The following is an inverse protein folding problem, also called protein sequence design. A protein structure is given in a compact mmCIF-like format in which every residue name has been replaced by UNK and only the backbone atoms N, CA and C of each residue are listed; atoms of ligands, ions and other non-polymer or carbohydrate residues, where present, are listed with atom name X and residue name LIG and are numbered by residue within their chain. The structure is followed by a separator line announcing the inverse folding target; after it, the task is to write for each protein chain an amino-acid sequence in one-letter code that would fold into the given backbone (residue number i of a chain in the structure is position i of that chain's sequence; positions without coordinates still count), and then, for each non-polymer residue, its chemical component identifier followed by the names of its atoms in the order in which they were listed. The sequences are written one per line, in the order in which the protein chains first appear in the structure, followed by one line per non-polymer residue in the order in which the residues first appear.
data_IF_571670924828
#
_entry.id   IF_571670924828
#
_cell.length_a   1.000
_cell.length_b   1.000
_cell.length_c   1.000
_cell.angle_alpha   90.00
_cell.angle_beta   90.00
_cell.angle_gamma   90.00
#
_symmetry.space_group_name_H-M   'P 1'
#
loop_
_entity.id
_entity.type
_entity.pdbx_description
1 polymer ?
#
# COMPACT_ATOMS: atom_id res chain seq x y z
N UNK A 1 12.87 4.87 -40.67
CA UNK A 1 12.16 4.34 -39.07
C UNK A 1 11.25 3.76 -39.38
N UNK A 2 11.45 2.09 -39.11
CA UNK A 2 10.34 1.31 -38.99
C UNK A 2 9.05 1.76 -38.43
N UNK A 3 8.17 1.98 -38.52
CA UNK A 3 6.94 1.84 -37.87
C UNK A 3 6.53 0.19 -37.50
N UNK A 4 6.91 0.25 -35.88
CA UNK A 4 6.83 -0.71 -35.56
C UNK A 4 5.05 -1.55 -35.06
N UNK A 5 4.68 -2.12 -35.87
CA UNK A 5 3.56 -2.03 -36.63
C UNK A 5 2.98 -3.30 -35.51
N UNK A 6 1.45 -2.60 -34.77
CA UNK A 6 0.97 -3.38 -33.66
C UNK A 6 0.91 -4.81 -33.47
N UNK A 7 0.25 -5.08 -34.97
CA UNK A 7 0.42 -6.93 -35.48
C UNK A 7 2.20 -7.66 -34.45
N UNK A 8 3.12 -6.94 -34.70
CA UNK A 8 4.54 -7.33 -34.43
C UNK A 8 4.77 -7.29 -33.28
N UNK A 9 4.18 -6.30 -32.17
CA UNK A 9 4.31 -6.33 -30.95
C UNK A 9 3.40 -7.46 -30.05
N UNK A 10 2.32 -7.55 -31.11
CA UNK A 10 1.59 -8.68 -30.75
C UNK A 10 1.95 -10.26 -31.05
N UNK A 11 2.97 -10.39 -32.11
CA UNK A 11 3.19 -11.35 -32.19
C UNK A 11 4.35 -12.02 -31.78
N UNK A 12 5.25 -10.62 -30.91
CA UNK A 12 6.32 -10.80 -30.23
C UNK A 12 6.05 -11.35 -29.11
N UNK A 13 5.12 -10.78 -28.19
CA UNK A 13 4.50 -10.90 -27.27
C UNK A 13 4.15 -12.64 -26.99
N UNK A 14 3.67 -13.11 -28.20
CA UNK A 14 2.99 -14.54 -28.22
C UNK A 14 3.97 -14.98 -28.68
N UNK A 15 5.07 -15.07 -29.19
CA UNK A 15 6.37 -15.72 -29.44
C UNK A 15 7.06 -16.06 -27.49
N UNK A 16 6.97 -14.91 -26.72
CA UNK A 16 8.03 -14.84 -25.89
C UNK A 16 6.91 -14.83 -24.06
N UNK A 17 5.76 -15.62 -24.63
CA UNK A 17 4.40 -15.96 -23.50
C UNK A 17 5.27 -16.38 -22.33
N UNK A 18 6.16 -17.34 -22.61
CA UNK A 18 7.40 -18.47 -21.69
C UNK A 18 7.54 -17.77 -20.64
N UNK A 19 8.51 -16.91 -21.36
CA UNK A 19 9.37 -15.92 -20.92
C UNK A 19 8.81 -15.01 -19.86
N UNK A 20 7.85 -14.05 -20.39
CA UNK A 20 6.85 -13.16 -19.52
C UNK A 20 6.39 -14.13 -18.87
N UNK A 21 5.88 -14.88 -18.50
CA UNK A 21 4.98 -15.58 -17.19
C UNK A 21 6.36 -16.09 -16.12
N UNK A 22 7.44 -16.42 -16.43
CA UNK A 22 8.57 -17.08 -15.72
C UNK A 22 8.76 -15.94 -14.87
N UNK A 23 9.45 -14.68 -15.61
CA UNK A 23 9.80 -13.89 -15.10
C UNK A 23 9.12 -13.36 -13.95
N UNK A 24 7.53 -12.56 -14.78
CA UNK A 24 6.63 -12.62 -13.42
C UNK A 24 6.35 -13.14 -12.26
N UNK A 25 6.77 -14.16 -12.77
CA UNK A 25 6.17 -15.54 -11.61
C UNK A 25 7.88 -16.01 -10.49
N UNK A 26 8.74 -15.29 -10.88
CA UNK A 26 9.77 -15.13 -10.32
C UNK A 26 9.64 -13.88 -9.23
N UNK A 27 9.55 -12.89 -9.73
CA UNK A 27 9.23 -11.68 -9.30
C UNK A 27 8.32 -11.77 -8.13
N UNK A 28 6.56 -12.18 -8.75
CA UNK A 28 5.52 -12.37 -7.44
C UNK A 28 6.47 -13.44 -6.60
N UNK A 29 6.63 -14.21 -6.87
CA UNK A 29 7.41 -15.51 -5.42
C UNK A 29 8.70 -14.41 -4.59
N UNK A 30 9.50 -13.88 -5.38
CA UNK A 30 10.36 -12.95 -4.51
C UNK A 30 10.21 -12.40 -3.55
N UNK A 31 8.55 -11.26 -3.95
CA UNK A 31 7.83 -10.53 -3.44
C UNK A 31 6.49 -11.17 -2.13
N UNK A 32 6.90 -12.48 -2.41
CA UNK A 32 5.87 -12.84 -1.50
C UNK A 32 6.70 -13.91 -0.35
N UNK A 33 8.12 -14.26 -0.72
CA UNK A 33 8.79 -14.99 0.27
C UNK A 33 9.40 -13.57 1.17
N UNK A 34 9.84 -12.64 0.26
CA UNK A 34 10.28 -11.51 0.93
C UNK A 34 8.93 -10.83 1.79
N UNK A 35 8.22 -10.73 1.61
CA UNK A 35 6.94 -10.31 2.50
C UNK A 35 6.74 -11.20 4.02
N UNK A 36 6.62 -12.62 3.23
CA UNK A 36 6.63 -13.25 4.74
C UNK A 36 7.78 -13.53 5.42
N UNK A 37 8.43 -13.56 5.16
CA UNK A 37 10.04 -14.06 5.82
C UNK A 37 10.71 -12.54 6.01
N UNK A 38 10.67 -11.58 5.99
CA UNK A 38 11.20 -10.28 6.53
C UNK A 38 10.43 -9.24 7.04
N UNK A 39 9.33 -8.88 6.63
CA UNK A 39 8.42 -8.15 7.38
C UNK A 39 7.40 -8.84 8.54
N UNK A 40 7.55 -8.73 9.55
CA UNK A 40 7.29 -8.55 10.80
C UNK A 40 5.28 -8.61 10.56
N UNK A 41 4.58 -8.88 11.55
CA UNK A 41 3.75 -9.06 11.25
C UNK A 41 2.80 -7.50 11.99
N UNK A 42 2.03 -6.78 11.55
CA UNK A 42 1.43 -5.84 12.67
C UNK A 42 -0.19 -5.93 13.12
N UNK A 43 0.06 -5.32 14.32
CA UNK A 43 -1.56 -5.49 14.57
C UNK A 43 -2.39 -3.82 15.01
N UNK A 44 -3.53 -3.67 15.22
CA UNK A 44 -3.95 -2.86 14.95
C UNK A 44 -5.16 -2.51 16.00
N UNK A 45 -4.89 -1.68 17.19
CA UNK A 45 -6.08 -1.45 18.27
C UNK A 45 -6.32 0.23 17.71
N UNK A 46 -7.56 0.27 18.52
CA UNK A 46 -8.28 1.66 18.41
C UNK A 46 -9.11 2.02 19.31
N UNK A 47 -8.48 3.60 20.25
CA UNK A 47 -10.36 3.71 20.81
C UNK A 47 -10.40 4.64 20.27
N UNK A 48 -11.76 5.12 20.26
CA UNK A 48 -12.94 6.23 20.10
C UNK A 48 -13.27 6.89 21.21
N UNK A 49 -12.92 8.35 20.86
CA UNK A 49 -13.38 9.38 21.95
C UNK A 49 -14.55 10.44 21.15
N UNK A 50 -15.74 10.65 21.91
CA UNK A 50 -16.40 11.88 21.53
C UNK A 50 -16.23 13.10 22.42
N UNK A 51 -16.32 13.97 21.10
CA UNK A 51 -16.22 15.36 21.85
C UNK A 51 -17.23 15.96 21.97
N UNK A 52 -17.79 15.99 23.16
CA UNK A 52 -19.16 16.39 23.90
C UNK A 52 -19.02 18.06 23.96
N UNK A 53 -20.50 18.61 24.08
CA UNK A 53 -20.79 19.95 24.46
C UNK A 53 -20.10 20.71 25.83
N UNK A 54 -19.94 21.33 25.91
CA UNK A 54 -19.09 22.17 27.42
C UNK A 54 -20.12 22.60 28.01
N UNK A 55 -20.35 22.22 29.36
CA UNK A 55 -21.36 22.57 30.35
C UNK A 55 -21.44 23.54 30.51
N UNK A 56 -22.89 24.34 30.61
CA UNK A 56 -23.48 25.64 30.16
C UNK A 56 -23.47 26.33 29.24
N UNK A 57 -23.74 25.46 27.63
CA UNK A 57 -24.25 26.01 26.72
C UNK A 57 -25.45 26.00 26.15
N UNK A 58 -26.33 26.65 26.32
CA UNK A 58 -27.69 26.82 26.23
C UNK A 58 -27.82 27.07 24.99
N UNK A 59 -28.08 26.43 23.88
CA UNK A 59 -28.45 26.66 22.52
C UNK A 59 -30.06 27.08 22.57
N UNK A 60 -30.04 28.12 21.93
CA UNK A 60 -31.79 28.41 21.43
C UNK A 60 -32.07 27.79 19.82
N UNK A 61 -32.82 27.47 19.93
CA UNK A 61 -33.41 26.34 19.06
C UNK A 61 -32.85 26.92 17.06
N UNK A 62 -32.13 28.47 16.56
CA UNK A 62 -32.01 28.84 15.91
C UNK A 62 -30.79 28.36 15.25
N UNK A 63 -29.57 28.07 15.65
CA UNK A 63 -27.81 27.78 15.45
C UNK A 63 -27.51 26.61 15.05
N UNK A 64 -28.36 25.43 14.50
CA UNK A 64 -27.14 23.88 14.64
C UNK A 64 -27.02 23.84 13.83
N UNK A 65 -27.29 24.39 12.72
CA UNK A 65 -26.30 24.52 11.50
C UNK A 65 -24.61 25.14 11.35
N UNK A 66 -24.30 26.16 12.43
CA UNK A 66 -23.39 26.50 12.69
C UNK A 66 -22.45 25.82 14.22
N UNK A 67 -23.38 25.43 14.91
CA UNK A 67 -22.89 24.50 16.08
C UNK A 67 -22.48 22.77 15.47
N UNK A 68 -22.59 22.52 14.21
CA UNK A 68 -22.16 21.45 14.08
C UNK A 68 -21.15 21.73 13.12
N UNK A 69 -20.97 23.07 12.96
CA UNK A 69 -19.20 23.66 11.93
C UNK A 69 -18.41 23.74 13.21
N UNK A 70 -18.96 24.47 14.21
CA UNK A 70 -18.03 24.75 15.31
C UNK A 70 -17.35 23.49 15.80
N UNK A 71 -18.47 22.23 16.45
CA UNK A 71 -17.89 21.18 16.88
C UNK A 71 -16.80 20.53 15.72
N UNK A 72 -17.24 20.24 14.60
CA UNK A 72 -16.52 19.96 13.32
C UNK A 72 -14.75 20.30 13.86
N UNK A 73 -14.88 21.95 13.78
CA UNK A 73 -13.74 22.63 14.11
C UNK A 73 -12.66 22.16 15.55
N UNK A 74 -13.67 22.04 16.21
CA UNK A 74 -13.04 22.18 17.48
C UNK A 74 -12.21 20.30 17.35
N UNK A 75 -13.44 19.43 16.79
CA UNK A 75 -12.38 18.16 16.41
C UNK A 75 -11.15 18.37 15.05
N UNK A 76 -11.27 19.01 14.56
CA UNK A 76 -9.92 18.87 13.95
C UNK A 76 -8.87 19.97 14.71
N UNK A 77 -9.20 20.24 16.18
CA UNK A 77 -7.68 21.11 16.70
C UNK A 77 -7.59 20.18 17.82
N UNK A 78 -8.59 19.17 18.15
CA UNK A 78 -8.40 18.07 18.99
C UNK A 78 -7.36 17.15 18.36
N UNK A 79 -7.45 16.87 17.72
CA UNK A 79 -7.00 15.63 16.55
C UNK A 79 -5.29 16.24 16.31
N UNK A 80 -4.78 17.54 16.31
CA UNK A 80 -4.00 18.35 16.07
C UNK A 80 -2.74 18.56 17.69
N UNK A 81 -3.68 18.42 18.75
CA UNK A 81 -3.61 18.80 20.86
C UNK A 81 -2.75 16.96 20.51
N UNK A 82 -4.27 16.07 20.14
CA UNK A 82 -3.48 14.56 20.29
C UNK A 82 -2.45 14.14 19.40
N UNK A 83 -1.65 14.38 18.24
CA UNK A 83 -0.41 14.47 17.64
C UNK A 83 0.35 15.36 18.26
N UNK A 84 0.33 16.14 19.56
CA UNK A 84 1.24 16.82 19.74
C UNK A 84 2.31 16.61 20.81
N UNK A 85 3.66 16.77 20.17
CA UNK A 85 5.13 16.08 21.08
C UNK A 85 4.93 15.90 22.53
N UNK A 86 4.13 17.25 22.99
CA UNK A 86 3.89 17.00 24.63
C UNK A 86 2.95 15.61 25.00
N UNK A 87 1.78 15.63 24.06
CA UNK A 87 1.21 13.88 24.25
C UNK A 87 2.04 12.91 24.06
N UNK A 88 2.96 13.08 23.00
CA UNK A 88 3.89 11.82 22.83
C UNK A 88 4.98 11.39 23.31
N UNK A 89 5.58 12.98 24.39
CA UNK A 89 6.41 12.33 25.44
C UNK A 89 5.67 11.72 26.57
N UNK A 90 4.58 12.34 26.90
CA UNK A 90 3.66 12.03 27.89
C UNK A 90 3.51 10.33 28.06
N UNK A 91 3.00 10.17 26.90
CA UNK A 91 2.89 8.90 26.64
C UNK A 91 4.22 7.71 26.76
N UNK A 92 4.43 7.86 26.04
CA UNK A 92 6.25 7.20 26.42
C UNK A 92 6.82 7.06 27.26
N UNK A 93 7.05 8.30 28.42
CA UNK A 93 7.58 8.45 29.86
C UNK A 93 6.23 7.65 30.57
N UNK A 94 5.21 7.53 30.63
CA UNK A 94 4.30 6.93 31.21
C UNK A 94 4.14 5.40 31.29
N UNK A 95 4.48 4.98 29.68
CA UNK A 95 4.74 3.45 29.46
C UNK A 95 5.67 2.71 29.56
N UNK A 96 6.89 3.54 29.70
CA UNK A 96 8.44 3.26 29.54
C UNK A 96 9.08 2.41 28.61
N UNK A 97 8.09 3.14 27.42
CA UNK A 97 8.47 2.27 25.70
C UNK A 97 10.26 2.77 25.32
N UNK A 98 10.61 3.36 25.83
CA UNK A 98 11.79 3.53 25.55
C UNK A 98 12.36 4.31 24.10
N UNK A 99 11.37 4.16 23.07
CA UNK A 99 11.07 4.67 21.88
C UNK A 99 11.47 6.46 21.93
N UNK A 100 11.93 6.63 20.42
CA UNK A 100 11.92 8.55 20.51
C UNK A 100 10.41 8.91 19.72
N UNK A 101 10.18 10.25 20.16
CA UNK A 101 8.61 10.95 20.14
C UNK A 101 8.88 10.62 18.33
N UNK A 102 9.21 10.49 17.74
CA UNK A 102 8.66 10.12 16.46
C UNK A 102 8.74 9.09 15.77
N UNK A 103 9.14 7.67 16.56
CA UNK A 103 8.86 6.74 16.85
C UNK A 103 7.37 6.20 17.07
N UNK A 104 7.08 6.50 18.22
CA UNK A 104 5.70 6.61 18.70
C UNK A 104 4.87 7.60 17.92
N UNK A 105 4.89 8.36 17.31
CA UNK A 105 4.36 9.63 16.68
C UNK A 105 3.84 8.86 15.14
N UNK A 106 4.47 7.83 14.39
CA UNK A 106 4.34 7.23 13.51
C UNK A 106 3.59 5.77 14.02
N UNK A 107 3.57 5.06 15.07
CA UNK A 107 2.74 4.25 15.29
C UNK A 107 1.40 4.55 15.69
N UNK A 108 1.03 5.82 15.91
CA UNK A 108 -0.29 6.47 16.18
C UNK A 108 -1.15 6.89 15.07
N UNK A 109 -2.14 6.52 14.55
CA UNK A 109 -3.14 7.90 13.88
C UNK A 109 -3.67 8.16 14.64
N UNK A 110 -4.09 9.73 14.35
CA UNK A 110 -5.47 9.95 14.96
C UNK A 110 -5.99 10.70 14.02
N UNK A 111 -7.42 10.14 13.72
CA UNK A 111 -8.48 10.60 12.49
C UNK A 111 -9.78 10.58 13.07
N UNK A 112 -10.89 12.17 12.57
CA UNK A 112 -12.36 12.11 12.53
C UNK A 112 -13.04 10.53 11.99
N UNK A 113 -13.78 10.34 12.69
CA UNK A 113 -15.35 9.19 11.71
C UNK A 113 -15.65 10.43 11.23
N UNK A 114 -15.94 10.05 9.81
CA UNK A 114 -16.74 10.05 9.00
C UNK A 114 -17.71 12.13 9.36
N UNK A 115 -16.36 12.79 9.22
CA UNK A 115 -17.33 14.04 9.66
C UNK A 115 -17.95 14.40 10.90
N UNK A 116 -17.93 13.35 11.91
CA UNK A 116 -18.72 13.56 12.79
C UNK A 116 -17.86 14.04 14.25
N UNK A 117 -18.68 14.35 15.48
CA UNK A 117 -17.79 14.38 16.63
C UNK A 117 -16.81 13.33 17.39
N UNK A 118 -16.81 12.55 16.78
CA UNK A 118 -15.91 11.50 17.32
C UNK A 118 -14.81 11.12 16.63
N UNK A 119 -13.35 11.27 17.34
CA UNK A 119 -11.93 10.99 17.37
C UNK A 119 -11.55 9.70 17.75
N UNK A 120 -10.84 9.05 16.51
CA UNK A 120 -10.31 7.67 16.53
C UNK A 120 -8.90 7.63 16.46
N UNK A 121 -8.36 7.14 17.75
CA UNK A 121 -7.06 6.82 18.02
C UNK A 121 -6.49 5.59 17.97
N UNK A 122 -5.86 5.26 16.66
CA UNK A 122 -5.39 3.99 15.73
C UNK A 122 -3.96 3.73 16.01
N UNK A 123 -3.29 2.71 17.10
CA UNK A 123 -1.90 2.40 17.29
C UNK A 123 -1.87 1.49 16.30
N UNK A 124 -0.97 0.87 15.33
CA UNK A 124 -0.10 0.11 14.82
C UNK A 124 1.40 -0.84 15.89
N UNK A 125 1.51 -2.08 16.12
CA UNK A 125 2.19 -2.19 16.81
C UNK A 125 2.70 -3.70 16.07
N UNK A 126 3.94 -4.22 16.65
CA UNK A 126 3.95 -5.71 16.70
C UNK A 126 3.35 -6.76 17.46
N UNK A 127 3.49 -6.11 18.58
CA UNK A 127 2.81 -6.78 19.75
C UNK A 127 1.26 -6.12 19.71
N UNK A 128 0.09 -7.28 19.50
CA UNK A 128 -1.78 -6.62 19.50
C UNK A 128 -2.18 -6.13 21.38
N UNK A 129 -0.88 -6.67 21.75
CA UNK A 129 -0.76 -6.18 23.88
C UNK A 129 -0.02 -4.64 24.07
N UNK A 130 0.78 -4.25 23.05
CA UNK A 130 0.97 -2.91 22.92
C UNK A 130 0.50 -2.02 22.50
N UNK A 131 -0.32 -2.55 20.96
CA UNK A 131 -1.14 -1.63 20.66
C UNK A 131 -2.02 -0.93 21.49
N UNK A 132 -3.19 -1.69 22.07
CA UNK A 132 -4.06 -1.36 22.86
C UNK A 132 -3.68 -0.97 23.53
N UNK A 133 -2.54 -0.85 24.75
CA UNK A 133 -1.79 -0.07 25.68
C UNK A 133 -1.40 1.11 25.37
N UNK A 134 -0.99 1.53 24.68
CA UNK A 134 -0.71 2.76 23.51
C UNK A 134 -2.06 3.62 23.44
N UNK A 135 -2.38 2.87 22.69
CA UNK A 135 -4.00 3.81 22.03
C UNK A 135 -4.88 3.94 23.44
N UNK A 136 -5.23 3.25 24.88
CA UNK A 136 -5.56 3.71 25.84
C UNK A 136 -5.15 4.90 26.30
N UNK A 137 -3.80 4.11 26.67
CA UNK A 137 -3.06 5.66 27.52
C UNK A 137 -2.94 6.96 26.93
N UNK A 138 -2.64 7.02 25.64
CA UNK A 138 -2.83 8.18 24.84
C UNK A 138 -4.10 8.87 24.92
N UNK A 139 -5.06 8.03 24.89
CA UNK A 139 -6.51 8.48 25.20
C UNK A 139 -6.76 9.35 26.35
N UNK A 140 -6.37 8.63 27.39
CA UNK A 140 -6.17 9.08 28.71
C UNK A 140 -5.44 10.57 29.00
N UNK A 141 -3.82 10.50 28.27
CA UNK A 141 -3.44 11.51 28.72
C UNK A 141 -3.93 12.80 27.57
N UNK A 142 -4.45 12.58 26.43
CA UNK A 142 -4.81 13.44 25.80
C UNK A 142 -5.84 13.81 26.08
N UNK A 143 -6.85 13.70 27.17
CA UNK A 143 -8.27 13.99 27.72
C UNK A 143 -7.75 15.14 28.82
N UNK A 144 -6.49 14.57 29.33
CA UNK A 144 -5.81 15.22 30.59
C UNK A 144 -5.65 16.54 30.23
N UNK A 145 -4.60 16.33 29.17
CA UNK A 145 -4.03 17.82 28.70
C UNK A 145 -5.16 18.40 27.70
N UNK A 146 -6.43 18.14 26.94
CA UNK A 146 -6.82 19.06 26.77
C UNK A 146 -8.01 19.89 27.86
N UNK A 147 -8.44 19.03 28.69
CA UNK A 147 -8.89 19.70 30.08
C UNK A 147 -7.91 21.04 30.65
N UNK A 148 -6.59 20.55 30.56
CA UNK A 148 -5.99 21.06 31.19
C UNK A 148 -5.55 22.77 30.16
N UNK A 149 -5.42 22.58 29.12
CA UNK A 149 -5.05 23.88 27.69
C UNK A 149 -6.53 24.41 27.34
N UNK A 150 -7.64 23.80 27.72
CA UNK A 150 -9.12 24.69 27.08
C UNK A 150 -9.90 24.75 28.50
N UNK A 151 -9.55 24.03 29.73
CA UNK A 151 -10.68 24.31 30.32
C UNK A 151 -11.91 23.85 31.24
N UNK A 152 -11.95 23.00 29.76
CA UNK A 152 -13.39 22.14 29.31
C UNK A 152 -12.75 20.81 29.54
N UNK A 153 -14.13 19.62 30.34
CA UNK A 153 -14.03 18.54 30.08
C UNK A 153 -14.77 18.00 29.30
N UNK A 154 -14.91 18.05 28.12
CA UNK A 154 -15.62 17.57 27.07
C UNK A 154 -15.56 16.69 26.22
N UNK A 155 -14.58 15.49 26.79
CA UNK A 155 -14.15 14.22 26.00
C UNK A 155 -14.68 12.85 27.14
N UNK A 156 -14.55 12.50 26.26
CA UNK A 156 -15.42 10.61 26.85
C UNK A 156 -14.78 9.64 25.98
N UNK A 157 -14.25 8.75 26.24
CA UNK A 157 -14.38 7.29 25.84
C UNK A 157 -15.20 6.99 25.29
N UNK A 158 -15.73 6.57 24.21
CA UNK A 158 -17.13 5.67 23.86
C UNK A 158 -16.50 4.43 23.18
N UNK A 159 -15.03 4.01 23.07
CA UNK A 159 -15.26 2.29 23.12
C UNK A 159 -13.37 2.39 23.17
N UNK A 160 -12.97 1.88 24.55
CA UNK A 160 -11.57 1.63 24.62
C UNK A 160 -11.10 0.46 23.49
N UNK A 161 -9.93 0.60 23.09
CA UNK A 161 -8.72 -0.06 22.65
C UNK A 161 -8.46 -1.55 22.81
N UNK A 162 -9.27 -2.96 22.57
CA UNK A 162 -9.18 -4.08 22.89
C UNK A 162 -7.67 -4.63 22.20
N UNK A 163 -7.52 -5.66 22.86
CA UNK A 163 -6.15 -6.30 22.13
C UNK A 163 -6.84 -7.13 21.25
N UNK A 164 -6.27 -6.82 20.02
CA UNK A 164 -6.85 -7.94 18.44
C UNK A 164 -5.64 -8.27 18.04
N UNK A 165 -6.07 -9.97 17.44
CA UNK A 165 -4.72 -11.12 17.60
C UNK A 165 -4.85 -10.89 15.94
N UNK A 166 -5.54 -10.28 15.30
CA UNK A 166 -5.30 -10.26 14.08
C UNK A 166 -4.67 -9.76 13.43
N UNK A 167 -3.53 -9.88 12.67
CA UNK A 167 -2.94 -8.98 12.31
C UNK A 167 -3.53 -7.82 10.82
N UNK A 168 -2.91 -6.62 10.90
CA UNK A 168 -3.48 -6.11 9.70
C UNK A 168 -2.64 -6.10 8.42
N UNK A 169 -1.27 -6.31 8.94
CA UNK A 169 -0.11 -5.85 8.04
C UNK A 169 0.87 -7.44 8.46
N UNK A 170 1.63 -7.47 7.09
CA UNK A 170 1.76 -6.72 5.69
C UNK A 170 0.77 -6.94 4.84
N UNK A 171 0.35 -6.18 4.24
CA UNK A 171 -0.85 -6.92 2.96
C UNK A 171 -0.19 -7.31 1.86
N UNK A 172 -0.07 -8.53 2.02
CA UNK A 172 0.40 -9.59 1.24
C UNK A 172 -0.90 -9.47 -0.47
N UNK A 173 -1.99 -9.52 -0.29
CA UNK A 173 -2.49 -9.17 -1.68
C UNK A 173 -2.36 -8.22 -2.58
N UNK A 174 -1.59 -7.02 -1.50
CA UNK A 174 -1.91 -6.01 -2.35
C UNK A 174 -0.36 -5.85 -2.91
N UNK A 175 0.89 -6.24 -1.91
CA UNK A 175 2.24 -6.45 -2.42
C UNK A 175 2.77 -7.29 -3.65
N UNK A 176 1.71 -8.81 -3.79
CA UNK A 176 1.40 -9.38 -4.80
C UNK A 176 0.78 -8.67 -5.95
N UNK A 177 0.19 -7.97 -5.87
CA UNK A 177 -0.62 -7.23 -7.00
C UNK A 177 0.39 -6.51 -7.50
N UNK A 178 1.00 -5.27 -6.98
CA UNK A 178 1.78 -4.56 -6.97
C UNK A 178 3.30 -5.61 -7.30
N UNK A 179 3.44 -6.53 -7.20
CA UNK A 179 4.41 -6.99 -7.83
C UNK A 179 4.62 -8.21 -9.18
N UNK A 180 3.37 -7.79 -9.72
CA UNK A 180 2.56 -8.52 -10.75
C UNK A 180 2.40 -7.60 -11.83
N UNK A 181 2.23 -6.30 -11.32
CA UNK A 181 2.17 -5.75 -12.47
C UNK A 181 3.44 -5.02 -12.92
N UNK A 182 4.16 -4.80 -11.82
CA UNK A 182 5.89 -4.44 -12.60
C UNK A 182 6.70 -5.32 -12.63
N UNK A 183 6.20 -6.79 -12.58
CA UNK A 183 6.82 -7.98 -13.70
C UNK A 183 6.16 -7.59 -14.73
N UNK A 184 5.28 -7.72 -14.95
CA UNK A 184 4.36 -7.79 -16.03
C UNK A 184 5.04 -6.50 -17.07
N UNK A 185 5.15 -5.36 -16.67
CA UNK A 185 6.14 -4.36 -17.05
C UNK A 185 7.63 -4.72 -17.27
N UNK A 186 8.48 -5.35 -16.38
CA UNK A 186 9.51 -5.51 -16.85
C UNK A 186 9.95 -6.77 -17.65
N UNK A 187 9.26 -7.89 -17.30
CA UNK A 187 9.15 -9.08 -18.39
C UNK A 187 8.98 -8.63 -19.84
N UNK A 188 7.71 -7.27 -19.97
CA UNK A 188 8.16 -7.01 -21.87
C UNK A 188 8.98 -6.38 -22.39
N UNK A 189 9.39 -5.12 -21.01
CA UNK A 189 10.72 -4.68 -21.44
C UNK A 189 11.53 -5.43 -21.59
N UNK A 190 12.24 -6.48 -21.08
CA UNK A 190 13.09 -7.59 -21.41
C UNK A 190 12.84 -8.05 -22.76
N UNK A 191 11.82 -8.58 -23.03
CA UNK A 191 11.31 -9.02 -24.51
C UNK A 191 12.09 -8.30 -25.39
N UNK A 192 10.81 -6.76 -24.96
CA UNK A 192 11.62 -6.19 -26.01
C UNK A 192 13.03 -5.46 -26.17
N UNK A 193 14.21 -5.67 -25.51
CA UNK A 193 15.21 -5.13 -25.49
C UNK A 193 15.89 -6.35 -26.26
N UNK A 194 15.60 -7.57 -25.67
CA UNK A 194 15.76 -9.22 -26.21
C UNK A 194 15.66 -8.90 -28.09
N UNK A 195 14.29 -8.71 -28.36
CA UNK A 195 14.42 -8.55 -29.62
C UNK A 195 14.96 -7.48 -30.45
N UNK A 196 14.99 -5.94 -29.92
CA UNK A 196 16.30 -5.22 -30.74
C UNK A 196 17.53 -5.19 -30.74
N UNK A 197 17.69 -6.44 -30.00
CA UNK A 197 19.32 -6.70 -30.20
C UNK A 197 19.75 -8.27 -30.55
N UNK A 198 18.45 -8.75 -31.19
CA UNK A 198 18.21 -9.71 -32.07
C UNK A 198 18.74 -9.35 -33.31
N UNK A 199 20.06 -9.99 -33.55
CA UNK A 199 19.57 -9.43 -35.46
C UNK A 199 19.95 -10.19 -36.41
N UNK A 200 19.24 -11.69 -35.70
CA UNK A 200 18.88 -12.89 -36.81
C UNK A 200 17.21 -12.31 -37.52
N UNK A 201 17.85 -12.43 -38.99
CA UNK A 201 16.73 -12.40 -39.65
C UNK A 201 15.70 -13.34 -39.91
N UNK A 202 14.18 -13.32 -39.43
CA UNK A 202 13.52 -14.36 -39.41
C UNK A 202 12.47 -14.25 -39.79
N UNK A 203 12.24 -13.41 -41.56
CA UNK A 203 11.34 -12.71 -41.96
C UNK A 203 11.82 -13.08 -44.25
N UNK A 204 10.94 -13.21 -44.95
CA UNK A 204 11.60 -13.15 -45.83
C UNK A 204 11.85 -11.56 -46.41
N UNK A 205 10.73 -10.38 -45.88
CA UNK A 205 10.72 -9.24 -45.98
C UNK A 205 11.71 -8.48 -45.27
N UNK A 206 12.02 -9.01 -44.32
CA UNK A 206 13.08 -8.42 -43.32
C UNK A 206 14.65 -8.71 -44.47
N UNK A 207 14.72 -9.85 -45.30
CA UNK A 207 15.69 -10.32 -45.55
C UNK A 207 15.83 -9.39 -47.33
N UNK A 208 14.88 -9.01 -47.73
CA UNK A 208 14.31 -8.47 -49.01
C UNK A 208 14.65 -6.86 -48.77
N UNK A 209 14.57 -6.49 -47.48
CA UNK A 209 15.30 -4.98 -47.12
C UNK A 209 16.47 -4.97 -46.80
N UNK A 210 16.90 -5.78 -46.44
CA UNK A 210 18.63 -6.03 -46.00
C UNK A 210 19.31 -6.13 -47.31
N UNK A 211 19.31 -6.97 -47.88
CA UNK A 211 19.66 -7.63 -49.22
C UNK A 211 19.48 -6.40 -50.66
N UNK A 212 18.51 -5.66 -50.26
CA UNK A 212 18.48 -4.34 -51.30
C UNK A 212 17.68 -4.93 -52.54
N UNK A 213 18.33 -4.36 -53.95
CA UNK A 213 18.10 -4.89 -55.29
C UNK A 213 18.36 -6.51 -55.70
N UNK A 214 18.59 -7.49 -54.53
CA UNK A 214 18.86 -9.22 -54.98
C UNK A 214 18.13 -9.58 -54.79
N UNK A 215 17.43 -10.40 -55.84
CA UNK A 215 15.71 -11.32 -56.21
C UNK A 215 16.48 -12.25 -55.54
N UNK A 216 14.95 -12.64 -54.60
CA UNK A 216 15.68 -13.70 -53.94
C UNK A 216 14.62 -15.27 -54.89
N UNK A 217 15.64 -16.10 -55.23
CA UNK A 217 15.69 -16.90 -56.32
C UNK A 217 14.83 -18.43 -55.66
N UNK A 218 14.64 -18.51 -53.98
CA UNK A 218 14.21 -19.61 -53.89
C UNK A 218 14.24 -19.15 -52.53
N UNK A 219 13.40 -20.31 -51.69
CA UNK A 219 13.37 -20.10 -49.88
C UNK A 219 13.25 -21.77 -49.67
N UNK A 220 14.20 -22.24 -48.78
CA UNK A 220 14.51 -23.83 -48.78
C UNK A 220 13.95 -24.25 -47.27
N UNK A 221 12.51 -24.42 -47.12
CA UNK A 221 12.04 -24.87 -45.23
C UNK A 221 12.89 -25.88 -44.74
N UNK A 222 13.18 -25.49 -43.53
CA UNK A 222 13.92 -26.42 -42.79
C UNK A 222 12.78 -27.94 -42.31
N UNK A 223 13.15 -28.69 -43.04
CA UNK A 223 11.95 -29.92 -42.80
C UNK A 223 12.77 -30.41 -41.63
N UNK A 224 11.77 -30.98 -39.93
CA UNK A 224 12.37 -31.79 -39.45
C UNK A 224 12.69 -32.61 -39.85
N UNK A 225 13.54 -33.35 -39.51
CA UNK A 225 14.11 -34.76 -39.91
C UNK A 225 13.16 -35.80 -39.51
N UNK A 226 12.17 -36.27 -40.83
CA UNK A 226 11.38 -37.43 -40.88
C UNK A 226 12.18 -38.70 -40.31
N UNK A 227 12.11 -39.13 -39.29
CA UNK A 227 12.51 -40.38 -38.46
C UNK A 227 12.00 -41.11 -38.94
N UNK A 228 12.54 -41.54 -40.33
CA UNK A 228 12.42 -43.02 -41.69
C UNK A 228 12.05 -43.98 -40.57
N UNK A 229 11.22 -44.26 -39.73
CA UNK A 229 11.08 -45.62 -38.93
C UNK A 229 10.68 -46.31 -39.98
N UNK A 230 12.41 -47.78 -39.77
CA UNK A 230 12.76 -48.32 -41.02
C UNK A 230 12.13 -49.51 -40.41
N UNK A 231 11.31 -50.10 -41.14
CA UNK A 231 10.57 -51.46 -40.66
C UNK A 231 11.62 -52.38 -40.82
N UNK A 232 11.23 -53.55 -39.73
CA UNK A 232 11.75 -54.58 -39.61
C UNK A 232 10.24 -55.53 -38.58
#
# INVERSE_FOLDING_TARGET
MEEISLREILDLLQENWKMIIIITMVLVGFTAAGTLLLIDKTYNSSTTLIVGRPEGYSSTVSDTANELRINQQLVGTYSEIAKSKSVMTQVNSALNLGLSDGELANMITISTVNNTELIKISVTSEDPVEAATIANKTAEIFMTDVAELMKINNLQIVDEAVVNSSPVGPNLKLNLAIAFLLGMMLSVGIVFVKEVLNTTVKTVDQLKHLAGDVSIIGIIPECEELTLDGGK
#
